data_IF_629450781445
#
_entry.id   IF_629450781445
#
_cell.length_a   1.000
_cell.length_b   1.000
_cell.length_c   1.000
_cell.angle_alpha   90.00
_cell.angle_beta   90.00
_cell.angle_gamma   90.00
#
_symmetry.space_group_name_H-M   'P 1'
#
loop_
_entity.id
_entity.type
_entity.pdbx_description
1 polymer ?
#
# COMPACT_ATOMS: atom_id res chain seq x y z
N UNK A 1 -17.17 22.17 -3.78
CA UNK A 1 -17.97 21.16 -4.21
C UNK A 1 -19.28 21.10 -3.16
N UNK A 2 -20.21 20.76 -4.06
CA UNK A 2 -21.51 20.58 -3.58
C UNK A 2 -21.72 19.10 -3.08
N UNK A 3 -21.19 18.70 -1.73
CA UNK A 3 -21.23 17.58 -1.25
C UNK A 3 -22.00 17.20 0.26
N UNK A 4 -22.68 16.39 0.38
CA UNK A 4 -23.14 16.29 1.71
C UNK A 4 -21.94 15.95 2.68
N UNK A 5 -21.65 16.64 4.02
CA UNK A 5 -21.19 16.03 5.01
C UNK A 5 -21.40 14.98 5.63
N UNK A 6 -22.57 14.79 5.69
CA UNK A 6 -22.57 13.56 6.54
C UNK A 6 -22.71 12.06 5.70
N UNK A 7 -22.07 12.26 4.11
CA UNK A 7 -21.82 11.03 3.08
C UNK A 7 -20.59 11.02 3.34
N UNK A 8 -19.79 9.73 4.11
CA UNK A 8 -18.73 9.20 4.39
C UNK A 8 -18.05 8.75 2.73
N UNK A 9 -18.22 9.17 1.27
CA UNK A 9 -17.76 8.43 0.52
C UNK A 9 -16.39 8.55 0.04
N UNK A 10 -15.59 8.30 -1.36
CA UNK A 10 -14.34 8.23 -1.77
C UNK A 10 -14.52 9.61 -1.59
N UNK A 11 -14.83 10.82 -1.82
CA UNK A 11 -15.10 12.05 -2.54
C UNK A 11 -14.82 12.53 -0.95
N UNK A 12 -15.67 11.91 0.00
CA UNK A 12 -15.17 12.69 1.22
C UNK A 12 -13.75 12.62 1.92
N UNK A 13 -13.31 11.13 1.67
CA UNK A 13 -11.91 10.99 1.89
C UNK A 13 -10.54 11.76 1.13
N UNK A 14 -10.99 11.42 -0.30
CA UNK A 14 -9.82 11.78 -1.09
C UNK A 14 -9.83 13.61 -0.79
N UNK A 15 -11.11 14.11 -0.86
CA UNK A 15 -11.11 15.65 -0.31
C UNK A 15 -10.13 16.35 0.61
N UNK A 16 -10.40 15.01 1.66
CA UNK A 16 -9.39 15.53 3.14
C UNK A 16 -7.94 15.51 3.23
N UNK A 17 -7.74 14.29 1.95
CA UNK A 17 -6.25 13.84 1.70
C UNK A 17 -5.54 14.74 1.09
N UNK A 18 -6.08 15.25 -0.14
CA UNK A 18 -5.21 16.27 -0.97
C UNK A 18 -5.71 17.81 -0.23
N UNK A 19 -6.21 18.24 0.58
CA UNK A 19 -6.78 19.42 1.82
C UNK A 19 -4.74 19.08 2.86
N UNK A 20 -5.00 17.64 2.97
CA UNK A 20 -3.87 17.61 4.04
C UNK A 20 -2.44 17.63 3.36
N UNK A 21 -2.02 17.12 2.19
CA UNK A 21 -1.21 17.16 0.70
C UNK A 21 -0.55 18.48 0.62
N UNK A 22 -1.99 19.91 0.59
CA UNK A 22 -1.83 21.33 0.10
C UNK A 22 -0.91 21.84 1.54
N UNK A 23 -1.85 22.18 2.66
CA UNK A 23 -1.05 22.19 3.95
C UNK A 23 0.34 21.72 4.07
N UNK A 24 0.07 20.50 3.99
CA UNK A 24 2.18 20.23 4.27
C UNK A 24 3.02 20.57 3.31
N UNK A 25 3.04 20.66 1.75
CA UNK A 25 3.51 20.97 0.75
C UNK A 25 3.68 22.89 1.21
N UNK A 26 2.46 23.93 1.18
CA UNK A 26 2.50 25.18 1.99
C UNK A 26 3.51 25.52 3.35
N UNK A 27 2.88 24.74 4.22
CA UNK A 27 3.99 24.69 5.16
C UNK A 27 6.05 24.22 4.98
N UNK A 28 5.70 23.38 4.21
CA UNK A 28 7.40 22.99 3.92
C UNK A 28 7.85 24.52 3.44
N UNK A 29 6.91 25.13 2.36
CA UNK A 29 7.72 26.14 1.45
C UNK A 29 7.83 27.13 2.43
N UNK A 30 6.93 27.20 3.37
CA UNK A 30 7.03 28.72 4.64
C UNK A 30 8.40 28.55 5.43
N UNK A 31 8.28 27.27 5.84
CA UNK A 31 9.35 26.91 6.99
C UNK A 31 10.96 26.50 6.06
N UNK A 32 11.02 26.36 4.54
CA UNK A 32 12.38 25.88 3.67
C UNK A 32 12.29 24.59 4.14
N UNK A 33 11.72 23.75 4.30
CA UNK A 33 11.50 22.62 4.57
C UNK A 33 11.10 21.42 3.01
N UNK A 34 11.08 20.02 3.81
CA UNK A 34 10.72 18.83 2.55
C UNK A 34 9.71 17.72 3.06
N UNK A 35 8.97 17.58 2.24
CA UNK A 35 7.91 16.66 2.83
C UNK A 35 8.60 15.58 2.45
N UNK A 36 8.44 14.40 3.79
CA UNK A 36 8.82 13.37 3.44
C UNK A 36 7.80 12.28 3.30
N UNK A 37 7.25 11.55 2.61
CA UNK A 37 6.46 10.73 2.22
C UNK A 37 6.36 9.52 2.89
N UNK A 38 5.22 9.07 3.58
CA UNK A 38 5.18 8.01 3.90
C UNK A 38 4.68 6.32 3.42
N UNK A 39 4.25 6.70 2.01
CA UNK A 39 3.55 5.46 1.56
C UNK A 39 4.71 4.60 1.05
N UNK A 40 4.20 3.15 1.66
CA UNK A 40 5.42 2.14 0.94
C UNK A 40 5.19 0.92 -0.08
N UNK A 41 5.81 0.60 -0.70
CA UNK A 41 6.00 -0.66 -1.62
C UNK A 41 4.37 -1.41 -2.10
N UNK A 42 3.82 -1.65 -1.37
CA UNK A 42 2.67 -2.27 -1.03
C UNK A 42 1.67 -1.70 -1.38
N UNK A 43 1.59 -0.75 -0.89
CA UNK A 43 0.34 0.82 -0.97
C UNK A 43 0.76 1.57 -2.45
N UNK A 44 1.71 1.56 -3.04
CA UNK A 44 2.41 1.47 -4.46
C UNK A 44 1.75 0.57 -5.35
N UNK A 45 1.84 -0.63 -5.21
CA UNK A 45 1.94 -1.75 -6.00
C UNK A 45 0.23 -2.05 -6.50
N UNK A 46 -0.72 -1.95 -5.40
CA UNK A 46 -2.33 -2.14 -5.54
C UNK A 46 -2.58 -0.62 -5.83
N UNK A 47 -2.13 0.70 -5.35
CA UNK A 47 -2.95 2.02 -5.74
C UNK A 47 -3.56 2.23 -4.44
N UNK A 48 -3.34 1.55 -3.43
CA UNK A 48 -4.35 2.43 -1.98
C UNK A 48 -3.38 3.56 -1.67
N UNK A 49 -3.77 4.93 -2.23
CA UNK A 49 -3.41 5.66 -1.60
C UNK A 49 -4.46 6.52 -2.70
N UNK A 50 -5.28 8.07 -2.32
CA UNK A 50 -5.42 8.97 -2.78
C UNK A 50 -4.45 9.61 -4.30
N UNK A 51 -4.69 9.73 -5.18
CA UNK A 51 -4.07 10.43 -6.66
C UNK A 51 -3.97 11.48 -6.04
N UNK A 52 -3.02 12.40 -6.14
CA UNK A 52 -2.61 14.01 -5.78
C UNK A 52 -3.20 14.12 -4.12
N UNK A 53 -2.63 13.22 -3.64
CA UNK A 53 -3.01 13.57 -2.15
C UNK A 53 -1.95 12.46 -1.32
N UNK A 54 -2.36 11.78 0.14
CA UNK A 54 -1.37 11.20 0.64
C UNK A 54 -0.37 10.33 -0.27
N UNK A 55 -0.57 10.10 -1.79
CA UNK A 55 0.71 9.76 -2.48
C UNK A 55 1.56 10.23 -2.58
N UNK A 56 1.51 11.95 -2.53
CA UNK A 56 2.74 12.71 -3.02
C UNK A 56 3.48 13.30 -1.69
N UNK A 57 4.59 13.13 -1.84
CA UNK A 57 5.19 13.76 -1.11
C UNK A 57 7.00 14.70 -2.47
N UNK A 58 7.74 15.20 -1.41
CA UNK A 58 9.14 15.43 -1.96
C UNK A 58 10.09 14.46 -1.70
N UNK A 59 9.89 13.39 -1.23
CA UNK A 59 10.94 12.34 -1.01
C UNK A 59 9.98 10.74 -0.28
N UNK A 60 9.91 9.64 -1.03
CA UNK A 60 9.20 8.79 -0.33
C UNK A 60 10.22 8.03 0.15
N UNK A 61 10.25 7.64 1.85
CA UNK A 61 11.78 7.02 2.33
C UNK A 61 11.00 5.23 2.34
N UNK A 62 9.93 4.98 2.10
CA UNK A 62 9.39 3.63 2.13
C UNK A 62 8.89 3.17 0.98
N UNK A 63 9.38 3.94 -0.07
CA UNK A 63 8.83 3.60 -1.49
C UNK A 63 9.30 2.29 -2.55
N UNK A 64 10.14 1.47 -1.45
CA UNK A 64 10.76 0.11 -1.88
C UNK A 64 10.82 -0.92 -0.84
N UNK A 65 10.00 -0.44 0.26
CA UNK A 65 9.73 -1.24 1.46
C UNK A 65 8.78 -1.97 1.29
N UNK A 66 7.92 -3.10 1.06
CA UNK A 66 6.83 -3.59 1.55
C UNK A 66 5.97 -3.73 2.83
N UNK A 67 4.82 -3.40 3.14
CA UNK A 67 3.94 -3.27 4.43
C UNK A 67 4.42 -4.18 5.62
N UNK A 68 4.42 -5.57 5.16
CA UNK A 68 4.94 -6.46 6.40
C UNK A 68 6.82 -6.09 6.37
N UNK A 69 7.58 -5.33 5.43
CA UNK A 69 8.88 -5.37 5.99
C UNK A 69 8.70 -4.00 7.05
N UNK A 70 7.80 -3.20 6.36
CA UNK A 70 7.84 -2.03 8.02
C UNK A 70 7.11 -2.11 9.11
N UNK A 71 6.93 -2.79 9.15
CA UNK A 71 6.01 -3.41 10.23
C UNK A 71 6.77 -4.60 11.00
N UNK A 72 7.53 -5.12 10.03
CA UNK A 72 8.98 -6.26 11.20
C UNK A 72 10.09 -5.21 11.26
N UNK A 73 10.56 -4.60 10.55
CA UNK A 73 11.10 -3.19 11.22
C UNK A 73 11.19 -2.10 12.14
N UNK A 74 9.79 -1.74 12.46
CA UNK A 74 8.99 -0.86 13.54
C UNK A 74 9.34 -1.79 14.47
N UNK A 75 8.88 -3.18 14.78
CA UNK A 75 8.88 -4.37 15.71
C UNK A 75 10.53 -4.51 15.93
N UNK A 76 11.24 -4.78 15.06
CA UNK A 76 12.64 -5.14 15.58
C UNK A 76 13.50 -4.02 16.20
N UNK A 77 12.99 -2.26 15.77
CA UNK A 77 13.71 -1.13 16.79
C UNK A 77 12.84 -0.85 17.80
N UNK A 78 11.38 -1.52 18.12
CA UNK A 78 11.05 -1.06 19.27
C UNK A 78 11.69 -2.18 20.33
N UNK A 79 11.95 -3.56 19.73
CA UNK A 79 12.67 -4.63 20.69
C UNK A 79 14.34 -4.57 21.10
N UNK A 80 15.03 -3.55 19.80
CA UNK A 80 16.37 -3.52 19.93
C UNK A 80 16.70 -2.57 20.25
N UNK A 81 16.18 -1.30 20.35
CA UNK A 81 16.98 -0.26 20.19
C UNK A 81 16.48 1.27 20.69
N UNK A 82 15.47 0.76 21.52
CA UNK A 82 14.25 2.08 22.31
C UNK A 82 14.35 1.90 23.80
N UNK A 83 14.15 3.01 24.80
CA UNK A 83 13.67 3.13 25.89
C UNK A 83 12.71 2.40 25.91
N UNK A 84 12.14 1.64 27.34
CA UNK A 84 10.54 1.58 27.96
C UNK A 84 9.37 2.19 27.01
N UNK A 85 9.55 3.72 27.02
CA UNK A 85 8.07 4.66 26.46
C UNK A 85 7.98 4.10 25.66
N UNK A 86 9.21 4.44 24.27
CA UNK A 86 9.14 4.28 22.82
C UNK A 86 8.96 3.13 22.42
N UNK A 87 9.65 1.98 23.16
CA UNK A 87 8.97 0.59 23.19
C UNK A 87 7.64 0.21 23.27
N UNK A 88 6.90 1.17 24.23
CA UNK A 88 5.73 0.30 24.18
C UNK A 88 4.67 0.87 23.28
N UNK A 89 5.15 2.23 23.18
CA UNK A 89 4.44 3.34 22.15
C UNK A 89 4.61 2.53 20.05
N UNK A 90 5.86 2.10 20.15
CA UNK A 90 6.21 1.67 18.91
C UNK A 90 5.32 0.13 18.82
N UNK A 91 5.16 -0.48 19.82
CA UNK A 91 4.27 -1.95 19.85
C UNK A 91 2.97 -1.95 19.50
N UNK A 92 2.36 -0.57 20.04
CA UNK A 92 0.87 -0.33 20.34
C UNK A 92 0.75 -0.04 18.25
N UNK A 93 1.15 0.85 18.19
CA UNK A 93 1.62 1.00 16.64
C UNK A 93 1.70 -0.09 15.95
N UNK A 94 2.28 -1.44 16.23
CA UNK A 94 2.42 -1.96 15.69
C UNK A 94 1.02 -3.18 15.44
N UNK A 95 0.52 -3.04 16.20
CA UNK A 95 -0.32 -4.00 17.02
C UNK A 95 -1.92 -3.17 16.42
N UNK A 96 -1.74 -1.50 16.29
CA UNK A 96 -3.07 -1.02 15.85
C UNK A 96 -4.00 -1.73 14.14
N UNK A 97 -4.73 -2.22 13.92
CA UNK A 97 -5.15 -2.56 12.68
C UNK A 97 -5.30 -1.40 11.78
N UNK A 98 -4.91 -1.62 10.46
CA UNK A 98 -4.54 -1.05 9.22
C UNK A 98 -5.83 -0.52 8.72
N UNK A 99 -6.23 1.12 8.76
CA UNK A 99 -7.91 1.32 8.81
C UNK A 99 -7.54 2.22 7.68
N UNK A 100 -8.52 2.89 7.18
CA UNK A 100 -8.93 4.31 6.25
C UNK A 100 -9.16 5.32 7.38
N UNK A 101 -7.87 5.86 7.73
CA UNK A 101 -7.36 7.52 8.91
C UNK A 101 -8.71 8.43 8.62
N UNK A 102 -9.10 8.06 7.49
CA UNK A 102 -10.04 9.62 6.99
C UNK A 102 -11.32 9.07 7.19
N UNK A 103 -12.19 8.35 7.36
CA UNK A 103 -13.28 7.08 7.49
C UNK A 103 -14.01 7.86 9.17
N UNK A 104 -14.71 8.48 9.36
CA UNK A 104 -14.86 8.73 11.16
C UNK A 104 -15.27 7.22 12.05
N UNK A 105 -14.78 6.86 13.15
CA UNK A 105 -14.59 5.84 13.98
C UNK A 105 -16.54 5.75 14.13
N UNK A 106 -16.95 5.10 14.59
CA UNK A 106 -18.49 4.77 15.09
C UNK A 106 -18.62 5.69 16.67
N UNK A 107 -19.92 5.40 16.61
CA UNK A 107 -20.01 5.88 17.91
C UNK A 107 -19.55 5.77 19.51
N UNK A 108 -18.81 4.64 19.03
CA UNK A 108 -18.21 4.06 20.47
C UNK A 108 -16.69 4.08 19.94
N UNK A 109 -16.02 4.98 19.10
CA UNK A 109 -15.01 4.82 18.93
C UNK A 109 -14.13 3.68 18.07
N UNK A 110 -14.84 2.56 17.58
CA UNK A 110 -14.43 1.72 16.70
C UNK A 110 -14.10 2.05 15.66
N UNK A 111 -13.09 1.24 15.08
CA UNK A 111 -12.75 1.14 13.66
C UNK A 111 -13.89 0.46 12.90
N UNK A 112 -14.43 1.60 11.84
CA UNK A 112 -15.77 0.74 10.84
C UNK A 112 -15.25 -0.03 9.74
N UNK A 113 -14.13 -0.02 9.39
CA UNK A 113 -13.68 -0.94 8.41
C UNK A 113 -12.11 -0.77 8.35
N UNK A 114 -11.66 -1.75 8.19
CA UNK A 114 -10.41 -3.09 8.31
C UNK A 114 -9.83 -2.34 6.38
N UNK A 115 -8.22 -1.75 6.52
CA UNK A 115 -8.05 -1.98 4.75
C UNK A 115 -8.21 -3.40 4.23
N UNK A 116 -7.53 -3.99 5.36
CA UNK A 116 -7.43 -5.72 4.85
C UNK A 116 -8.59 -6.47 3.93
N UNK A 117 -10.00 -5.86 4.98
CA UNK A 117 -10.95 -6.12 4.67
C UNK A 117 -11.66 -6.40 3.00
N UNK A 118 -10.97 -5.02 2.42
CA UNK A 118 -11.01 -3.91 1.13
C UNK A 118 -9.98 -4.86 0.17
N UNK A 119 -9.16 -4.75 0.54
CA UNK A 119 -7.65 -5.06 -0.34
C UNK A 119 -6.96 -6.53 0.05
N UNK A 120 -7.83 -6.84 0.96
CA UNK A 120 -6.68 -8.41 1.46
C UNK A 120 -5.72 -7.88 2.49
N UNK A 121 -4.77 -9.50 2.75
CA UNK A 121 -3.72 -9.86 3.36
C UNK A 121 -2.47 -8.72 3.22
N UNK A 122 -2.13 -7.93 3.37
CA UNK A 122 -0.35 -7.38 2.74
C UNK A 122 0.34 -8.28 2.51
N UNK A 123 0.44 -9.88 3.67
CA UNK A 123 1.47 -10.76 3.32
C UNK A 123 1.64 -11.69 2.04
N UNK A 124 -0.13 -11.87 1.39
CA UNK A 124 -0.31 -12.51 0.33
C UNK A 124 0.33 -11.15 -0.76
N UNK A 125 -0.48 -9.88 -0.86
CA UNK A 125 0.26 -9.51 -1.76
C UNK A 125 1.37 -8.73 -1.65
N UNK A 126 2.41 -8.58 -0.54
CA UNK A 126 3.94 -8.72 -0.92
C UNK A 126 4.50 -10.14 -1.60
N UNK A 127 3.96 -11.14 -0.69
CA UNK A 127 4.70 -12.38 -1.57
C UNK A 127 4.32 -12.36 -3.10
N UNK A 128 3.58 -11.61 -3.82
CA UNK A 128 2.91 -11.61 -4.91
C UNK A 128 3.89 -10.76 -5.65
N UNK A 129 4.06 -9.64 -4.88
CA UNK A 129 4.55 -8.37 -5.60
C UNK A 129 6.04 -8.95 -5.74
N UNK A 130 6.79 -9.64 -4.88
CA UNK A 130 7.77 -9.72 -5.02
C UNK A 130 8.43 -10.79 -5.94
N UNK A 131 7.52 -12.07 -5.88
CA UNK A 131 7.48 -13.46 -7.01
C UNK A 131 6.90 -12.69 -8.56
N UNK A 132 6.36 -11.39 -8.62
CA UNK A 132 6.56 -10.89 -10.39
C UNK A 132 7.37 -10.00 -10.31
N UNK A 133 7.82 -8.69 -9.91
CA UNK A 133 8.72 -8.23 -9.54
C UNK A 133 10.69 -8.85 -10.25
N UNK A 134 10.81 -9.81 -8.94
CA UNK A 134 12.22 -10.09 -8.70
C UNK A 134 12.11 -11.34 -9.54
N UNK A 135 11.24 -12.23 -9.84
CA UNK A 135 11.76 -13.15 -10.72
C UNK A 135 10.48 -13.29 -12.38
N UNK A 136 9.89 -12.40 -12.47
CA UNK A 136 8.68 -12.11 -13.73
C UNK A 136 7.65 -13.72 -13.81
N UNK A 137 7.46 -14.33 -12.69
CA UNK A 137 6.50 -15.14 -12.62
C UNK A 137 5.34 -14.85 -12.90
N UNK A 138 4.57 -15.51 -13.67
CA UNK A 138 2.82 -15.56 -14.46
C UNK A 138 2.28 -16.10 -13.08
N UNK A 139 0.62 -15.31 -12.84
CA UNK A 139 -0.16 -15.96 -12.06
C UNK A 139 -0.11 -17.52 -11.84
N UNK A 140 -0.78 -18.53 -12.57
CA UNK A 140 -0.06 -19.49 -12.09
C UNK A 140 1.00 -20.08 -11.30
N UNK A 141 2.10 -19.61 -11.95
CA UNK A 141 3.18 -19.68 -11.06
C UNK A 141 3.16 -19.46 -9.86
N UNK A 142 2.74 -18.08 -9.24
CA UNK A 142 2.67 -17.47 -7.97
C UNK A 142 1.27 -18.06 -7.39
N UNK A 143 0.72 -18.22 -7.99
CA UNK A 143 -0.55 -18.99 -6.76
C UNK A 143 0.01 -20.31 -6.69
N UNK A 144 0.80 -21.32 -7.68
CA UNK A 144 1.35 -22.57 -6.96
C UNK A 144 2.34 -22.07 -5.79
N UNK A 145 2.99 -21.22 -5.98
CA UNK A 145 3.83 -21.21 -4.70
C UNK A 145 3.42 -20.47 -3.70
N UNK A 146 2.35 -19.75 -3.44
CA UNK A 146 1.56 -19.02 -2.53
C UNK A 146 0.69 -19.98 -1.87
N UNK A 147 0.12 -21.21 -2.52
CA UNK A 147 -0.26 -22.52 -2.18
C UNK A 147 0.09 -23.04 -1.28
N UNK A 148 2.14 -23.56 -1.66
CA UNK A 148 2.82 -23.98 -0.42
C UNK A 148 3.11 -23.16 0.61
N UNK A 149 3.57 -21.81 0.42
CA UNK A 149 4.15 -21.16 1.26
C UNK A 149 3.31 -20.74 2.54
N UNK A 150 1.61 -20.34 2.11
CA UNK A 150 0.64 -20.26 3.01
C UNK A 150 -0.36 -21.09 3.37
N UNK A 151 -0.04 -22.40 3.03
CA UNK A 151 -1.00 -23.62 3.36
C UNK A 151 -1.48 -23.78 4.58
N UNK A 152 -0.69 -23.41 5.50
CA UNK A 152 -1.56 -23.38 6.60
C UNK A 152 -1.88 -22.26 7.56
N UNK A 153 -2.46 -21.15 6.51
CA UNK A 153 -2.82 -19.72 7.23
C UNK A 153 -3.91 -19.44 5.90
N UNK A 154 -4.00 -19.84 4.70
CA UNK A 154 -4.69 -19.51 3.93
C UNK A 154 -5.30 -20.68 2.91
N UNK A 155 -6.64 -21.24 2.44
CA UNK A 155 -6.45 -21.86 1.04
C UNK A 155 -6.98 -21.46 0.42
N UNK A 156 -6.60 -22.66 -0.84
CA UNK A 156 -6.76 -22.09 -2.35
C UNK A 156 -7.41 -20.67 -2.83
N UNK A 157 -8.68 -20.83 -2.68
CA UNK A 157 -10.06 -20.02 -2.99
C UNK A 157 -9.32 -18.60 -2.40
N UNK A 158 -9.04 -18.55 -1.56
CA UNK A 158 -8.63 -17.17 -0.60
C UNK A 158 -7.52 -16.59 -2.15
N UNK A 159 -6.70 -17.53 -1.41
CA UNK A 159 -5.22 -17.04 -2.19
C UNK A 159 -5.85 -16.83 -3.90
N UNK A 160 -6.44 -17.29 -4.62
CA UNK A 160 -6.57 -17.16 -6.05
C UNK A 160 -7.41 -15.93 -6.03
N UNK A 161 -8.53 -15.63 -5.10
CA UNK A 161 -9.26 -14.34 -4.77
C UNK A 161 -8.30 -12.90 -4.99
N UNK A 162 -7.52 -13.15 -3.96
CA UNK A 162 -6.55 -12.06 -3.61
C UNK A 162 -5.54 -11.83 -4.81
N UNK A 163 -4.78 -13.10 -5.70
CA UNK A 163 -4.63 -13.02 -6.52
C UNK A 163 -4.86 -11.83 -8.13
N UNK A 164 -5.95 -12.98 -8.06
CA UNK A 164 -7.11 -11.89 -8.82
C UNK A 164 -7.32 -10.53 -8.38
N UNK A 165 -7.57 -10.16 -7.30
CA UNK A 165 -7.48 -8.87 -7.75
C UNK A 165 -6.21 -8.04 -7.46
N UNK A 166 -5.27 -8.59 -6.73
CA UNK A 166 -3.69 -8.14 -6.70
C UNK A 166 -3.33 -7.90 -8.68
N UNK A 167 -3.69 -8.86 -9.35
CA UNK A 167 -3.52 -8.62 -10.61
C UNK A 167 -4.45 -7.47 -11.42
N UNK A 168 -5.79 -7.55 -10.79
CA UNK A 168 -6.00 -6.05 -11.53
C UNK A 168 -6.17 -5.12 -10.95
N UNK A 169 -5.98 -4.88 -9.92
CA UNK A 169 -5.59 -3.40 -9.52
C UNK A 169 -4.08 -3.15 -9.21
N UNK A 170 -2.86 -3.89 -9.76
CA UNK A 170 -1.67 -3.57 -10.12
C UNK A 170 -1.93 -3.11 -11.36
N UNK A 171 -2.12 -3.57 -12.74
CA UNK A 171 -2.74 -3.29 -13.68
C UNK A 171 -3.06 -1.78 -13.94
N UNK A 172 -5.02 -1.44 -13.04
CA UNK A 172 -5.43 -0.32 -13.40
C UNK A 172 -5.07 0.78 -12.40
N UNK A 173 -4.15 0.89 -11.55
CA UNK A 173 -3.56 1.76 -10.58
C UNK A 173 -2.11 2.62 -11.38
N UNK A 174 -1.66 1.51 -12.07
CA UNK A 174 -0.63 2.35 -12.99
C UNK A 174 -0.36 4.02 -12.82
N UNK A 175 -1.55 4.34 -13.34
CA UNK A 175 -1.86 5.74 -13.58
C UNK A 175 -1.20 6.67 -12.36
N UNK A 176 -1.49 5.96 -10.77
CA UNK A 176 -0.52 6.78 -9.78
C UNK A 176 0.81 6.46 -9.86
N UNK A 177 1.29 5.42 -10.16
CA UNK A 177 2.97 5.36 -10.20
C UNK A 177 3.80 6.15 -10.78
N UNK A 178 2.63 6.60 -11.77
CA UNK A 178 3.70 7.37 -12.86
C UNK A 178 4.07 8.74 -12.49
N UNK A 179 3.81 8.98 -11.74
CA UNK A 179 4.16 10.61 -10.59
C UNK A 179 4.53 10.61 -9.54
N UNK A 180 4.94 9.22 -8.71
CA UNK A 180 5.72 8.83 -7.85
C UNK A 180 7.15 9.83 -7.54
N UNK A 181 7.30 10.51 -6.10
CA UNK A 181 8.68 11.33 -5.50
C UNK A 181 9.78 9.81 -5.74
N UNK A 182 10.75 10.76 -5.66
CA UNK A 182 11.76 10.09 -5.14
C UNK A 182 11.89 9.52 -4.49
N UNK A 183 12.78 8.39 -3.78
CA UNK A 183 13.03 7.47 -2.95
C UNK A 183 14.05 6.64 -2.94
N UNK A 184 14.78 5.94 -1.96
CA UNK A 184 15.91 5.16 -2.07
C UNK A 184 15.53 3.63 -2.64
N UNK A 185 16.25 3.13 -3.07
CA UNK A 185 15.99 1.81 -3.20
C UNK A 185 16.33 0.63 -2.19
N UNK A 186 15.82 0.35 -1.21
CA UNK A 186 16.32 -0.46 -0.04
C UNK A 186 17.01 -2.11 -0.82
N UNK A 187 15.60 -2.29 -1.12
CA UNK A 187 15.59 -3.51 -1.30
C UNK A 187 15.98 -4.31 -2.88
N UNK A 188 15.62 -5.34 -3.69
CA UNK A 188 15.98 -5.52 -4.21
C UNK A 188 14.77 -5.66 -5.68
N UNK A 189 13.46 -4.96 -5.29
CA UNK A 189 12.35 -4.48 -5.89
C UNK A 189 11.72 -3.14 -5.68
N UNK A 190 11.49 -2.20 -6.66
CA UNK A 190 10.43 -1.23 -6.61
C UNK A 190 9.87 -1.07 -7.60
N UNK A 191 9.01 0.09 -7.40
CA UNK A 191 7.77 0.59 -8.52
C UNK A 191 8.25 2.06 -9.38
N UNK A 192 9.40 2.94 -8.70
CA UNK A 192 9.82 3.64 -9.51
C UNK A 192 10.03 3.54 -10.86
N UNK A 193 9.08 4.99 -11.34
CA UNK A 193 8.94 5.20 -12.49
C UNK A 193 10.15 5.60 -13.75
N UNK A 194 10.98 5.65 -12.92
CA UNK A 194 12.40 6.63 -13.42
C UNK A 194 13.44 5.19 -13.65
N UNK A 195 13.56 4.04 -13.28
CA UNK A 195 14.23 2.84 -13.96
C UNK A 195 13.91 1.52 -13.39
N UNK A 196 12.77 1.36 -12.34
CA UNK A 196 12.97 0.04 -11.54
C UNK A 196 11.26 -0.35 -12.27
N UNK A 197 10.08 -0.07 -12.76
CA UNK A 197 9.11 0.14 -12.95
C UNK A 197 8.48 0.87 -14.26
N UNK A 198 8.32 0.60 -15.59
CA UNK A 198 7.78 1.31 -16.51
C UNK A 198 6.85 0.80 -17.32
N UNK A 199 5.61 1.22 -17.00
CA UNK A 199 4.28 0.60 -17.62
C UNK A 199 3.52 1.63 -18.19
N UNK A 200 3.09 1.10 -19.15
CA UNK A 200 1.48 2.23 -19.80
C UNK A 200 0.59 2.26 -19.01
N UNK A 201 -0.07 3.15 -18.52
CA UNK A 201 -1.13 3.61 -17.89
C UNK A 201 -2.51 2.80 -18.20
N UNK A 202 -2.53 2.69 -19.45
CA UNK A 202 -3.80 1.85 -20.31
C UNK A 202 -2.96 0.20 -19.94
N UNK A 203 -1.93 -0.34 -20.03
CA UNK A 203 -2.08 -2.01 -19.96
C UNK A 203 -3.10 -2.69 -19.34
N UNK A 204 -3.21 -3.37 -20.39
CA UNK A 204 -4.60 -4.03 -20.20
C UNK A 204 -4.18 -5.70 -19.24
N UNK A 205 -5.24 -6.00 -18.34
CA UNK A 205 -4.71 -6.82 -17.02
C UNK A 205 -5.43 -8.39 -17.66
N UNK A 206 -5.86 -8.07 -19.04
CA UNK A 206 -6.67 -9.28 -19.06
C UNK A 206 -6.34 -10.77 -19.47
N UNK A 207 -4.98 -10.80 -20.04
CA UNK A 207 -4.31 -12.01 -19.98
C UNK A 207 -3.58 -12.60 -18.68
N UNK A 208 -4.00 -11.77 -17.85
CA UNK A 208 -3.55 -12.30 -16.42
C UNK A 208 -4.71 -12.61 -15.76
N UNK A 209 -5.70 -11.90 -15.97
CA UNK A 209 -7.09 -12.01 -15.13
C UNK A 209 -7.61 -13.32 -15.81
N UNK A 210 -7.29 -13.46 -17.00
CA UNK A 210 -7.79 -14.99 -18.26
C UNK A 210 -7.36 -16.35 -17.28
N UNK A 211 -5.60 -16.40 -16.89
CA UNK A 211 -4.89 -17.24 -16.33
C UNK A 211 -5.42 -17.42 -14.55
N UNK A 212 -5.71 -16.47 -14.26
CA UNK A 212 -6.19 -16.40 -12.71
C UNK A 212 -7.68 -17.22 -12.75
N UNK A 213 -8.66 -16.94 -13.61
CA UNK A 213 -9.93 -17.67 -14.01
C UNK A 213 -9.47 -19.15 -14.15
N UNK A 214 -8.61 -19.74 -14.81
CA UNK A 214 -8.30 -20.69 -15.28
C UNK A 214 -7.54 -21.86 -13.80
N UNK A 215 -7.43 -21.06 -12.89
CA UNK A 215 -6.07 -22.16 -11.58
C UNK A 215 -7.21 -22.38 -11.37
#
# INVERSE_FOLDING_TARGET
INHDMTVHDVTYENSQARERTQILMDVANQLGGLVIGTGDLSELALGWATYNGDHMSMYGVNGSIPKTLVKYLVNWVALNGMDNESRITLLDIVDTPISPELIPADENGNIKQKTEDLVGPYELHDFFLYQFLRFGFRPAKIFFLASIAFRDTYDEETIKKWLTIFCRRFFQQQFKRSCLPDGPKVGSVSLSPRGDWRMPSDASAASWLKECEEL
#
